data_IF_230201882524
#
_entry.id   IF_230201882524
#
_cell.length_a   1.000
_cell.length_b   1.000
_cell.length_c   1.000
_cell.angle_alpha   90.00
_cell.angle_beta   90.00
_cell.angle_gamma   90.00
#
_symmetry.space_group_name_H-M   'P 1'
#
loop_
_entity.id
_entity.type
_entity.pdbx_description
1 polymer ?
#
# COMPACT_ATOMS: atom_id res chain seq x y z
N UNK A 1 3.73 -1.24 14.61
CA UNK A 1 2.71 -1.45 13.48
C UNK A 1 1.42 -2.72 13.40
N UNK A 2 0.77 -2.75 14.78
CA UNK A 2 0.00 -4.11 14.80
C UNK A 2 -0.23 -4.47 13.59
N UNK A 3 -0.92 -4.42 12.24
CA UNK A 3 -1.78 -4.69 11.03
C UNK A 3 -0.68 -5.33 10.28
N UNK A 4 0.74 -4.99 10.12
CA UNK A 4 1.55 -5.65 9.55
C UNK A 4 2.02 -6.86 10.49
N UNK A 5 2.39 -6.62 11.24
CA UNK A 5 2.99 -7.72 12.53
C UNK A 5 1.66 -9.04 12.10
N UNK A 6 0.83 -8.78 11.97
CA UNK A 6 -0.37 -9.48 12.37
C UNK A 6 -0.44 -10.67 10.59
N UNK A 7 -0.66 -9.62 9.55
CA UNK A 7 -0.45 -10.06 8.23
C UNK A 7 1.06 -10.99 7.84
N UNK A 8 2.30 -10.76 8.76
CA UNK A 8 3.05 -12.06 8.23
C UNK A 8 3.02 -12.71 8.92
N UNK A 9 2.43 -13.02 10.26
CA UNK A 9 2.36 -14.06 11.14
C UNK A 9 0.98 -14.89 10.23
N UNK A 10 0.45 -14.66 9.46
CA UNK A 10 -0.36 -15.43 8.66
C UNK A 10 0.34 -15.75 7.33
N UNK A 11 1.77 -15.66 7.02
CA UNK A 11 2.54 -15.48 5.74
C UNK A 11 2.11 -14.79 5.04
N UNK A 12 1.45 -13.48 4.69
CA UNK A 12 1.66 -12.85 4.11
C UNK A 12 2.75 -11.42 4.25
N UNK A 13 2.91 -11.22 3.02
CA UNK A 13 4.02 -9.73 2.45
C UNK A 13 2.86 -8.59 2.78
N UNK A 14 3.41 -7.56 4.22
CA UNK A 14 3.11 -6.86 4.23
C UNK A 14 4.02 -5.59 4.52
N UNK A 15 3.67 -4.10 4.07
CA UNK A 15 4.55 -3.27 3.85
C UNK A 15 4.02 -2.26 4.20
N UNK A 16 4.79 -0.84 4.86
CA UNK A 16 4.02 0.42 4.97
C UNK A 16 4.23 0.91 3.62
N UNK A 17 3.01 1.86 2.92
CA UNK A 17 2.86 2.57 1.94
C UNK A 17 3.10 4.36 2.47
N UNK A 18 2.83 4.93 1.21
CA UNK A 18 2.08 6.23 1.45
C UNK A 18 2.75 7.32 2.12
N UNK A 19 2.46 8.31 2.35
CA UNK A 19 2.65 9.75 2.89
C UNK A 19 3.66 9.40 4.60
N UNK A 20 2.99 8.25 5.03
CA UNK A 20 3.39 8.19 6.27
C UNK A 20 4.72 8.00 6.63
N UNK A 21 5.05 6.92 5.83
CA UNK A 21 6.85 6.55 5.63
C UNK A 21 7.66 8.04 5.46
N UNK A 22 7.34 9.06 4.41
CA UNK A 22 7.62 10.52 4.06
C UNK A 22 7.89 10.52 5.56
N UNK A 23 6.58 10.85 6.36
CA UNK A 23 6.67 11.43 7.63
C UNK A 23 7.47 11.25 8.71
N UNK A 24 7.55 9.53 8.92
CA UNK A 24 8.06 8.88 9.77
C UNK A 24 9.59 9.25 9.59
N UNK A 25 10.00 9.72 8.44
CA UNK A 25 11.24 9.52 7.90
C UNK A 25 11.89 11.08 8.16
N UNK A 26 10.98 12.07 8.61
CA UNK A 26 10.86 13.49 8.80
C UNK A 26 10.69 13.64 10.24
N UNK A 27 10.54 12.32 10.92
CA UNK A 27 10.20 12.50 12.32
C UNK A 27 9.47 13.30 12.56
N UNK A 28 8.02 13.42 12.00
CA UNK A 28 6.72 14.04 12.07
C UNK A 28 5.93 12.72 12.17
N UNK A 29 4.71 12.81 13.02
CA UNK A 29 3.54 12.22 13.51
C UNK A 29 2.87 12.02 11.96
N UNK A 30 2.49 10.32 11.87
CA UNK A 30 1.72 10.05 10.28
C UNK A 30 0.11 10.67 11.05
N UNK A 31 -0.57 11.06 10.22
CA UNK A 31 -2.03 10.63 10.47
C UNK A 31 -2.64 10.03 9.98
N UNK A 32 -2.68 9.24 8.68
CA UNK A 32 -2.93 8.14 8.32
C UNK A 32 -1.53 7.18 8.18
N UNK A 33 -2.03 5.97 8.23
CA UNK A 33 -0.98 4.98 7.69
C UNK A 33 -1.91 4.02 6.75
N UNK A 34 -0.77 3.86 5.38
CA UNK A 34 -1.25 2.91 4.28
C UNK A 34 -0.37 1.73 4.57
N UNK A 35 -1.26 0.05 4.10
CA UNK A 35 -0.76 -0.75 4.56
C UNK A 35 -0.49 -1.11 2.89
N UNK A 36 0.59 -1.96 2.42
CA UNK A 36 0.08 -2.66 1.15
C UNK A 36 0.67 -4.25 1.57
N UNK A 37 -0.55 -5.31 0.86
CA UNK A 37 -0.29 -6.63 1.26
C UNK A 37 -0.29 -7.45 0.16
N UNK A 38 0.09 -8.85 0.23
CA UNK A 38 -0.20 -10.02 -0.85
C UNK A 38 -1.66 -10.76 -0.76
N UNK A 39 -2.06 -10.15 1.26
CA UNK A 39 -3.26 -10.75 0.72
C UNK A 39 -4.56 -9.59 0.63
N UNK A 40 -4.83 -11.32 -0.15
CA UNK A 40 -6.45 -11.16 -0.64
C UNK A 40 -8.12 -10.21 -0.07
N UNK A 41 -8.44 -9.12 -0.47
CA UNK A 41 -9.12 -7.94 0.79
C UNK A 41 -10.06 -9.24 1.72
N UNK A 42 -10.45 -10.23 1.16
CA UNK A 42 -11.51 -11.11 2.08
C UNK A 42 -10.73 -11.41 3.20
N UNK A 43 -9.35 -11.71 3.15
CA UNK A 43 -8.35 -12.60 3.98
C UNK A 43 -8.23 -11.35 5.19
N UNK A 44 -8.13 -9.78 5.03
CA UNK A 44 -7.99 -8.87 5.65
C UNK A 44 -9.25 -8.29 6.22
N UNK A 45 -10.22 -8.97 5.63
CA UNK A 45 -11.58 -8.59 6.68
C UNK A 45 -11.53 -9.48 7.31
N UNK A 46 -11.57 -11.11 7.11
CA UNK A 46 -11.26 -12.11 8.36
C UNK A 46 -10.51 -11.39 9.47
N UNK A 47 -9.07 -11.25 8.77
CA UNK A 47 -8.25 -11.18 10.02
C UNK A 47 -8.43 -10.29 10.98
N UNK A 48 -9.06 -8.94 11.05
CA UNK A 48 -9.48 -7.68 11.91
C UNK A 48 -11.32 -7.57 11.98
N UNK A 49 -11.48 -7.63 13.25
CA UNK A 49 -12.61 -7.57 13.60
C UNK A 49 -13.60 -6.62 13.43
N UNK A 50 -12.95 -4.91 12.62
CA UNK A 50 -13.76 -3.95 12.37
C UNK A 50 -12.72 -3.17 10.88
N UNK A 51 -12.98 -3.69 10.02
CA UNK A 51 -12.88 -3.74 8.63
C UNK A 51 -14.11 -2.98 7.69
N UNK A 52 -13.78 -1.67 6.81
CA UNK A 52 -14.85 -1.19 5.77
C UNK A 52 -14.03 -1.64 4.98
N UNK A 53 -14.89 -2.07 3.36
CA UNK A 53 -14.30 -2.36 2.40
C UNK A 53 -14.47 -1.02 1.55
N UNK A 54 -13.60 0.02 1.17
CA UNK A 54 -13.57 0.53 0.07
C UNK A 54 -13.12 0.73 -1.28
N UNK A 55 -14.04 -0.13 -1.98
CA UNK A 55 -13.84 -0.64 -3.01
C UNK A 55 -13.17 -1.73 -3.52
N UNK A 56 -13.86 -2.62 -2.74
CA UNK A 56 -13.66 -4.22 -3.05
C UNK A 56 -12.71 -4.70 -4.62
N UNK A 57 -13.80 -3.79 -5.54
CA UNK A 57 -13.39 -3.66 -6.72
C UNK A 57 -11.86 -3.44 -7.13
N UNK A 58 -11.24 -2.72 -6.29
CA UNK A 58 -9.89 -1.78 -6.39
C UNK A 58 -8.81 -2.80 -5.34
N UNK A 59 -9.89 -3.92 -4.98
CA UNK A 59 -8.84 -4.47 -3.36
C UNK A 59 -8.71 -3.75 -2.36
N UNK A 60 -8.91 -2.86 -1.80
CA UNK A 60 -9.17 -1.41 -0.83
C UNK A 60 -9.48 -1.95 0.80
N UNK A 61 -9.05 -1.94 1.55
CA UNK A 61 -9.65 -2.57 2.94
C UNK A 61 -9.67 -1.57 3.95
N UNK A 62 -10.24 -0.71 4.61
CA UNK A 62 -10.03 0.38 5.94
C UNK A 62 -9.95 -0.59 6.68
N UNK A 63 -9.02 -0.79 7.59
CA UNK A 63 -8.84 -1.57 9.01
C UNK A 63 -8.90 -0.31 9.79
N UNK A 64 -10.16 -0.59 10.97
CA UNK A 64 -10.07 0.31 12.24
C UNK A 64 -9.75 0.11 13.50
N UNK A 65 -8.48 0.66 13.87
CA UNK A 65 -7.95 -0.15 15.29
C UNK A 65 -8.19 1.13 16.39
N UNK A 66 -9.01 1.48 17.17
CA UNK A 66 -9.37 2.74 17.90
C UNK A 66 -10.00 3.97 17.25
N UNK A 67 -8.73 4.83 17.29
CA UNK A 67 -8.90 6.06 17.15
C UNK A 67 -8.45 6.13 15.16
N UNK A 68 -7.54 5.24 14.85
CA UNK A 68 -6.85 5.05 13.68
C UNK A 68 -7.61 4.06 12.79
N UNK A 69 -7.79 4.45 11.51
CA UNK A 69 -7.77 3.81 10.48
C UNK A 69 -6.34 3.69 9.27
N UNK A 70 -6.24 2.51 9.33
CA UNK A 70 -5.46 2.09 8.26
C UNK A 70 -5.82 1.73 7.12
N UNK A 71 -5.25 2.14 5.61
CA UNK A 71 -5.59 1.54 4.46
C UNK A 71 -4.50 0.39 4.18
N UNK A 72 -5.42 -0.45 4.12
CA UNK A 72 -4.52 -2.11 3.59
C UNK A 72 -5.04 -2.48 2.35
N UNK A 73 -3.82 -1.85 1.26
CA UNK A 73 -4.24 -2.39 -0.16
C UNK A 73 -3.59 -3.38 -0.68
N UNK A 74 -4.56 -4.31 -1.51
CA UNK A 74 -3.75 -5.87 -2.16
C UNK A 74 -2.95 -5.10 -3.24
N UNK A 75 -1.67 -5.70 -3.07
CA UNK A 75 -1.00 -5.55 -4.67
C UNK A 75 -2.17 -5.63 -5.89
N UNK A 76 -1.50 -4.82 -6.63
CA UNK A 76 -2.20 -4.54 -7.68
C UNK A 76 -1.74 -4.20 -9.20
N UNK A 77 -1.94 -4.63 -10.00
CA UNK A 77 -1.94 -3.83 -11.27
C UNK A 77 -2.93 -2.75 -11.69
N UNK A 78 -2.56 -1.75 -12.35
CA UNK A 78 -4.23 -1.16 -12.84
C UNK A 78 -3.87 -0.52 -14.40
N UNK A 79 -4.88 -0.33 -14.60
CA UNK A 79 -4.67 0.76 -16.71
C UNK A 79 -5.96 1.17 -17.11
N UNK A 80 -6.60 1.90 -17.82
CA UNK A 80 -7.34 2.73 -18.06
C UNK A 80 -7.65 3.64 -17.03
N UNK A 81 -7.73 5.09 -17.22
CA UNK A 81 -7.91 5.70 -16.03
C UNK A 81 -8.35 6.96 -17.11
N UNK A 82 -9.87 6.72 -17.47
CA UNK A 82 -10.57 7.61 -18.47
C UNK A 82 -10.92 8.83 -17.21
N UNK A 83 -10.73 8.42 -16.26
CA UNK A 83 -11.25 9.95 -15.37
C UNK A 83 -9.91 10.72 -14.67
N UNK A 84 -8.82 9.76 -15.27
CA UNK A 84 -7.34 10.31 -14.19
C UNK A 84 -7.23 10.12 -13.21
N UNK A 85 -8.41 9.30 -11.83
CA UNK A 85 -7.88 9.47 -10.88
C UNK A 85 -8.47 8.00 -10.13
N UNK A 86 -9.02 7.00 -11.04
CA UNK A 86 -9.61 5.85 -10.88
C UNK A 86 -9.37 5.09 -11.67
N UNK A 87 -8.66 3.90 -11.61
CA UNK A 87 -8.43 2.68 -12.44
C UNK A 87 -9.55 2.24 -13.12
N UNK A 88 -9.81 2.32 -14.36
CA UNK A 88 -11.10 0.96 -15.07
C UNK A 88 -10.84 -0.39 -14.95
N UNK A 89 -9.38 -1.08 -14.74
CA UNK A 89 -9.54 -2.34 -14.37
C UNK A 89 -8.19 -2.16 -13.60
N UNK A 90 -8.54 -3.34 -13.01
CA UNK A 90 -7.67 -3.66 -11.57
C UNK A 90 -7.35 -5.48 -12.28
N UNK A 91 -5.82 -5.93 -11.45
CA UNK A 91 -5.90 -7.27 -11.64
C UNK A 91 -4.46 -7.37 -10.60
N UNK A 92 -4.96 -8.57 -9.50
CA UNK A 92 -4.06 -8.63 -8.17
C UNK A 92 -2.71 -9.29 -9.27
N UNK A 93 -2.20 -8.93 -8.34
CA UNK A 93 -0.17 -8.86 -8.33
C UNK A 93 0.90 -9.29 -7.61
N UNK A 94 1.72 -9.33 -7.66
CA UNK A 94 2.85 -9.48 -6.74
C UNK A 94 3.83 -8.05 -6.39
N UNK A 95 4.61 -8.04 -5.00
CA UNK A 95 5.20 -6.64 -4.52
C UNK A 95 5.52 -6.09 -5.66
N UNK A 96 6.17 -7.01 -6.28
CA UNK A 96 7.37 -6.11 -7.19
C UNK A 96 7.08 -5.64 -8.46
N UNK A 97 5.65 -6.28 -8.90
CA UNK A 97 4.65 -5.45 -10.05
C UNK A 97 3.95 -4.29 -9.35
N UNK A 98 3.90 -4.44 -7.97
CA UNK A 98 2.82 -3.57 -7.36
C UNK A 98 3.96 -1.99 -7.34
N UNK A 99 5.36 -2.15 -7.11
CA UNK A 99 6.12 -1.34 -7.03
C UNK A 99 6.45 -0.20 -8.26
N UNK A 100 6.41 -1.05 -9.27
CA UNK A 100 6.69 -0.41 -11.21
C UNK A 100 5.11 0.63 -11.40
N UNK A 101 4.51 0.48 -10.42
CA UNK A 101 3.56 0.85 -11.34
C UNK A 101 3.04 2.56 -9.88
N UNK A 102 3.70 2.55 -9.00
CA UNK A 102 3.96 3.60 -8.06
C UNK A 102 4.39 4.64 -8.52
N UNK A 103 4.12 5.44 -9.42
CA UNK A 103 4.66 6.41 -10.31
C UNK A 103 4.84 7.54 -8.82
N UNK A 104 6.30 7.69 -8.05
CA UNK A 104 6.38 9.01 -7.54
C UNK A 104 7.97 8.24 -6.77
N UNK A 105 9.27 8.96 -6.54
CA UNK A 105 10.33 8.67 -6.05
C UNK A 105 10.07 8.78 -3.93
N UNK A 106 9.00 9.62 -4.27
CA UNK A 106 8.54 9.69 -2.48
C UNK A 106 7.74 8.94 -1.34
N UNK A 107 6.96 7.97 -2.48
CA UNK A 107 5.63 7.31 -1.76
C UNK A 107 5.94 5.84 -2.32
N UNK A 108 7.08 5.60 -2.59
CA UNK A 108 7.73 4.17 -2.32
C UNK A 108 8.71 3.65 -1.68
N UNK A 109 8.95 4.23 -0.57
CA UNK A 109 9.26 3.40 0.83
C UNK A 109 8.65 2.93 1.40
N UNK A 110 9.03 1.89 1.19
CA UNK A 110 8.61 0.32 1.66
C UNK A 110 9.57 -0.19 3.17
N UNK A 111 9.25 0.17 4.21
CA UNK A 111 9.53 0.19 5.68
C UNK A 111 9.62 -1.33 5.68
N UNK A 112 10.91 -2.13 5.51
CA UNK A 112 10.98 -3.44 5.66
C UNK A 112 12.79 -3.59 5.70
N UNK A 113 13.29 -2.87 5.90
CA UNK A 113 14.87 -2.95 6.08
C UNK A 113 15.57 -2.92 4.97
N UNK A 114 16.44 -1.81 4.77
CA UNK A 114 17.22 -1.51 3.68
C UNK A 114 17.48 -3.04 2.49
N UNK A 115 16.68 -2.31 1.41
CA UNK A 115 17.39 -2.32 0.21
C UNK A 115 18.37 -1.29 -0.08
N UNK A 116 19.47 -1.82 -0.30
CA UNK A 116 20.56 -0.22 -0.86
C UNK A 116 19.72 0.75 -1.91
N UNK A 117 20.78 1.90 -1.49
CA UNK A 117 20.13 2.87 -1.54
C UNK A 117 19.30 2.95 -2.29
N UNK A 118 18.43 4.49 -2.36
CA UNK A 118 17.08 4.82 -3.15
C UNK A 118 17.88 4.69 -4.67
N UNK A 119 17.16 3.92 -5.76
CA UNK A 119 17.32 3.63 -6.56
C UNK A 119 16.18 4.49 -7.34
N UNK A 120 16.95 6.00 -7.38
CA UNK A 120 16.52 7.28 -7.81
C UNK A 120 16.71 6.73 -9.81
N UNK A 121 15.64 6.18 -10.06
CA UNK A 121 15.59 5.88 -11.64
C UNK A 121 14.42 7.60 -11.74
N UNK A 122 15.48 8.32 -12.06
CA UNK A 122 14.78 9.56 -12.89
C UNK A 122 14.87 8.73 -14.39
N UNK A 123 13.20 8.85 -14.79
CA UNK A 123 12.84 8.17 -16.40
C UNK A 123 13.33 9.72 -16.90
N UNK A 124 14.57 9.30 -17.84
CA UNK A 124 14.78 9.92 -18.57
C UNK A 124 13.78 10.46 -19.28
N UNK A 125 12.77 11.93 -19.92
CA UNK A 125 12.28 12.68 -20.65
C UNK A 125 10.47 12.49 -20.36
N UNK A 126 10.17 13.22 -20.30
CA UNK A 126 8.55 13.72 -20.49
C UNK A 126 8.77 14.99 -20.65
N UNK A 127 9.54 16.38 -22.03
CA UNK A 127 9.43 17.27 -22.33
C UNK A 127 7.71 17.70 -22.91
#
# INVERSE_FOLDING_TARGET
>A
MKIITRLREQGYTALLAGGCVRDQVLGLLPKDFDVATDAPPQVVQGLFARTQAVGEAFGVVLVHQGKISTEVATFRKEWGYHDGRRPDHVQFTDAKNDVLRRDFTITACWLTRCLKPPIMMIRPGRL
#
